data_IF_608914993828
#
_entry.id   IF_608914993828
#
_cell.length_a   1.000
_cell.length_b   1.000
_cell.length_c   1.000
_cell.angle_alpha   90.00
_cell.angle_beta   90.00
_cell.angle_gamma   90.00
#
_symmetry.space_group_name_H-M   'P 1'
#
loop_
_entity.id
_entity.type
_entity.pdbx_description
1 polymer ?
#
# COMPACT_ATOMS: atom_id res chain seq x y z
N UNK A 1 12.01 40.86 -12.53
CA UNK A 1 12.40 39.71 -11.68
C UNK A 1 11.16 39.54 -10.68
N UNK A 2 10.32 38.42 -10.99
CA UNK A 2 9.34 38.36 -10.22
C UNK A 2 9.90 36.85 -8.70
N UNK A 3 9.85 37.69 -7.37
CA UNK A 3 10.59 37.37 -6.45
C UNK A 3 9.98 36.34 -5.72
N UNK A 4 10.35 34.88 -6.36
CA UNK A 4 9.22 33.47 -5.89
C UNK A 4 9.06 33.63 -4.12
N UNK A 5 8.23 33.72 -3.58
CA UNK A 5 8.45 34.26 -1.84
C UNK A 5 9.00 32.49 -1.34
N UNK A 6 10.13 32.67 -0.55
CA UNK A 6 10.07 31.29 -0.07
C UNK A 6 8.96 30.61 0.60
N UNK A 7 9.15 29.27 0.33
CA UNK A 7 8.02 28.66 0.81
C UNK A 7 7.88 29.07 2.51
N UNK A 8 6.26 29.30 3.23
CA UNK A 8 6.31 29.23 4.24
C UNK A 8 6.42 27.68 4.74
N UNK A 9 7.69 27.29 5.50
CA UNK A 9 7.94 25.18 5.63
C UNK A 9 6.93 25.08 6.44
N UNK A 10 7.12 25.98 8.02
CA UNK A 10 6.31 25.61 9.21
C UNK A 10 4.96 25.57 8.46
N UNK A 11 4.06 26.89 7.92
CA UNK A 11 2.93 26.96 7.53
C UNK A 11 2.29 25.87 6.79
N UNK A 12 3.25 25.11 5.81
CA UNK A 12 2.90 24.44 5.10
C UNK A 12 2.90 23.25 5.81
N UNK A 13 3.84 22.88 6.48
CA UNK A 13 3.91 21.32 7.48
C UNK A 13 2.47 21.50 8.06
N UNK A 14 2.25 22.93 8.94
CA UNK A 14 0.64 22.51 9.35
C UNK A 14 -0.32 22.21 8.81
N UNK A 15 -0.29 23.26 7.26
CA UNK A 15 -1.62 22.78 6.52
C UNK A 15 -1.63 21.18 5.95
N UNK A 16 -0.62 20.40 5.35
CA UNK A 16 -0.29 18.98 5.07
C UNK A 16 -0.83 18.50 6.21
N UNK A 17 -0.72 18.44 7.88
CA UNK A 17 -1.14 17.63 8.69
C UNK A 17 -2.34 17.90 9.05
N UNK A 18 -3.34 18.82 9.12
CA UNK A 18 -4.51 19.18 8.68
C UNK A 18 -5.38 18.39 7.61
N UNK A 19 -4.95 18.38 6.68
CA UNK A 19 -5.43 17.73 5.10
C UNK A 19 -5.03 16.11 5.35
N UNK A 20 -3.75 15.73 6.10
CA UNK A 20 -3.71 14.41 6.17
C UNK A 20 -2.97 13.71 5.24
N UNK A 21 -2.19 14.46 4.89
CA UNK A 21 -1.19 14.59 4.13
C UNK A 21 0.47 13.93 4.28
N UNK A 22 0.61 13.09 4.80
CA UNK A 22 1.74 12.80 5.37
C UNK A 22 3.13 12.46 4.54
N UNK A 23 2.61 11.94 3.28
CA UNK A 23 3.57 11.55 2.39
C UNK A 23 3.99 12.68 1.52
N UNK A 24 3.43 13.80 1.21
CA UNK A 24 3.67 15.14 0.82
C UNK A 24 4.59 16.10 1.75
N UNK A 25 4.07 16.12 3.16
CA UNK A 25 4.94 16.63 4.33
C UNK A 25 6.28 16.06 4.17
N UNK A 26 6.34 14.95 4.04
CA UNK A 26 7.89 14.34 4.18
C UNK A 26 7.90 14.87 2.38
N UNK A 27 8.13 14.52 1.64
CA UNK A 27 8.59 14.84 0.29
C UNK A 27 8.60 15.96 -0.32
N UNK A 28 7.78 16.74 -0.16
CA UNK A 28 7.74 18.00 -1.29
C UNK A 28 8.86 19.02 -1.60
N UNK A 29 10.02 18.71 -0.43
CA UNK A 29 11.03 19.53 -0.82
C UNK A 29 12.00 18.75 -1.68
N UNK A 30 11.93 17.23 -1.93
CA UNK A 30 12.43 16.75 -3.04
C UNK A 30 12.20 16.68 -3.89
N UNK A 31 10.39 16.63 -4.22
CA UNK A 31 9.83 17.03 -5.31
C UNK A 31 9.58 18.15 -6.14
N UNK A 32 9.85 18.91 -5.04
CA UNK A 32 10.14 20.90 -5.50
C UNK A 32 11.52 20.98 -6.12
N UNK A 33 12.81 20.21 -5.76
CA UNK A 33 13.60 20.55 -5.99
C UNK A 33 13.97 19.91 -7.39
N UNK A 34 13.61 19.04 -8.02
CA UNK A 34 13.35 17.93 -8.78
C UNK A 34 12.52 19.25 -9.91
N UNK A 35 11.68 19.24 -10.05
CA UNK A 35 10.49 20.06 -10.68
C UNK A 35 11.39 21.30 -11.11
N UNK A 36 12.07 22.14 -10.30
CA UNK A 36 12.52 23.23 -10.88
C UNK A 36 14.05 22.75 -11.32
N UNK A 37 14.66 21.96 -11.39
CA UNK A 37 15.82 20.90 -11.65
C UNK A 37 15.44 20.60 -13.49
N UNK A 38 14.29 19.82 -13.68
CA UNK A 38 13.75 19.51 -14.33
C UNK A 38 12.49 20.49 -15.76
N UNK A 39 12.80 21.59 -14.69
CA UNK A 39 11.30 22.32 -15.31
C UNK A 39 10.31 21.81 -15.83
N UNK A 40 9.73 21.21 -14.53
CA UNK A 40 8.37 21.01 -14.72
C UNK A 40 7.48 22.18 -14.78
N UNK A 41 6.36 21.61 -15.44
CA UNK A 41 5.13 22.36 -15.07
C UNK A 41 4.33 21.85 -14.23
N UNK A 42 3.69 23.05 -13.02
CA UNK A 42 3.12 23.14 -11.99
C UNK A 42 2.50 21.94 -12.07
N UNK A 43 1.17 21.65 -12.63
CA UNK A 43 0.55 20.85 -13.11
C UNK A 43 1.02 19.27 -12.79
N UNK A 44 2.28 19.04 -13.55
CA UNK A 44 3.03 17.95 -13.13
C UNK A 44 3.75 17.62 -12.14
N UNK A 45 4.30 18.58 -11.33
CA UNK A 45 5.04 18.41 -9.84
C UNK A 45 3.79 18.12 -8.81
N UNK A 46 2.38 19.01 -9.33
CA UNK A 46 1.26 18.44 -8.42
C UNK A 46 0.63 16.88 -8.80
N UNK A 47 0.41 16.53 -9.89
CA UNK A 47 0.25 15.05 -10.26
C UNK A 47 1.17 14.31 -9.87
N UNK A 48 2.53 14.26 -9.98
CA UNK A 48 3.18 13.85 -9.45
C UNK A 48 3.47 13.11 -7.80
N UNK A 49 3.36 14.49 -7.11
CA UNK A 49 3.33 14.41 -5.46
C UNK A 49 2.10 13.99 -4.85
N UNK A 50 0.88 14.10 -5.54
CA UNK A 50 -0.07 13.31 -4.96
C UNK A 50 -0.52 12.09 -5.39
N UNK A 51 0.02 11.48 -6.58
CA UNK A 51 0.32 9.56 -6.96
C UNK A 51 1.22 9.17 -5.99
N UNK A 52 2.29 10.10 -5.64
CA UNK A 52 3.05 9.25 -4.22
C UNK A 52 2.38 9.15 -2.82
N UNK A 53 1.57 10.17 -2.51
CA UNK A 53 0.67 10.32 -1.60
C UNK A 53 -0.57 9.25 -1.65
N UNK A 54 -0.57 8.95 -2.67
CA UNK A 54 -1.77 7.70 -2.91
C UNK A 54 -0.84 6.07 -2.73
N UNK A 55 0.03 6.11 -3.55
CA UNK A 55 0.57 5.09 -3.05
C UNK A 55 1.14 4.48 -1.84
N UNK A 56 1.71 5.76 -1.23
CA UNK A 56 2.30 5.89 0.51
C UNK A 56 0.63 5.25 1.10
N UNK A 57 0.20 5.81 1.22
CA UNK A 57 -1.60 5.48 1.92
C UNK A 57 -1.73 4.32 1.06
N UNK A 58 -1.96 3.24 0.32
CA UNK A 58 -1.95 2.48 -0.24
C UNK A 58 -0.96 1.20 0.27
N UNK A 59 0.13 1.27 0.53
CA UNK A 59 1.04 1.15 1.24
C UNK A 59 0.95 0.72 2.58
N UNK A 60 0.51 1.36 3.45
CA UNK A 60 0.39 1.90 5.19
C UNK A 60 -0.87 0.80 5.20
N UNK A 61 -2.20 1.63 4.47
CA UNK A 61 -2.87 0.38 4.88
C UNK A 61 -2.95 -0.90 4.80
N UNK A 62 -2.12 -1.79 3.39
CA UNK A 62 -1.45 -3.02 3.51
C UNK A 62 -1.23 -3.67 4.29
N UNK A 63 0.44 -2.82 4.83
CA UNK A 63 0.88 -2.98 6.37
C UNK A 63 0.24 -3.16 7.51
N UNK A 64 -0.61 -2.24 7.70
CA UNK A 64 -1.33 -2.33 9.17
C UNK A 64 -2.53 -3.46 8.85
N UNK A 65 -3.15 -4.00 8.15
CA UNK A 65 -3.60 -4.84 7.65
C UNK A 65 -3.36 -6.23 7.84
N UNK A 66 -1.82 -6.21 7.42
CA UNK A 66 -0.91 -7.22 7.44
C UNK A 66 -0.50 -7.44 8.97
N UNK A 67 -0.16 -6.19 9.74
CA UNK A 67 0.06 -6.39 11.38
C UNK A 67 -0.78 -6.57 12.09
N UNK A 68 -2.01 -6.25 11.43
CA UNK A 68 -3.40 -6.48 12.31
C UNK A 68 -3.82 -8.24 12.00
N UNK A 69 -3.67 -8.65 10.77
CA UNK A 69 -4.00 -10.26 10.60
C UNK A 69 -3.23 -11.19 11.71
N UNK A 70 -1.86 -10.31 12.59
CA UNK A 70 -1.31 -11.95 13.38
C UNK A 70 -0.75 -12.69 12.50
N UNK A 71 -0.71 -12.75 11.01
CA UNK A 71 -0.31 -13.99 10.40
C UNK A 71 1.14 -14.55 11.06
N UNK A 72 1.35 -15.90 11.23
CA UNK A 72 2.37 -16.54 11.86
C UNK A 72 3.24 -15.96 10.82
N UNK A 73 4.49 -16.10 10.86
CA UNK A 73 5.69 -15.65 10.03
C UNK A 73 6.13 -16.91 8.88
N UNK A 74 5.96 -17.00 8.07
CA UNK A 74 6.45 -17.86 7.00
C UNK A 74 5.45 -18.86 6.35
N UNK A 75 4.06 -18.79 7.23
CA UNK A 75 3.04 -19.71 6.89
C UNK A 75 2.52 -18.69 5.26
N UNK A 76 2.94 -19.44 4.39
CA UNK A 76 2.53 -18.72 3.27
C UNK A 76 1.43 -19.71 2.40
N UNK A 77 0.84 -19.74 1.30
CA UNK A 77 0.66 -20.66 0.23
C UNK A 77 1.71 -21.64 -0.52
N UNK A 78 2.78 -20.81 -0.64
CA UNK A 78 3.82 -20.86 -1.36
C UNK A 78 4.76 -22.20 -0.72
N UNK A 79 4.19 -22.44 0.68
CA UNK A 79 5.06 -23.03 1.48
C UNK A 79 4.11 -24.44 2.61
N UNK A 80 3.09 -24.20 1.58
CA UNK A 80 2.21 -25.25 1.92
C UNK A 80 2.10 -26.85 1.29
N UNK A 81 2.65 -27.54 1.88
CA UNK A 81 2.45 -29.27 1.50
C UNK A 81 0.81 -29.60 0.62
N UNK A 82 0.67 -28.97 -0.18
CA UNK A 82 -0.74 -29.72 -1.06
C UNK A 82 -0.45 -31.35 -0.84
N UNK A 83 0.95 -32.06 -1.06
CA UNK A 83 1.15 -33.46 -1.34
C UNK A 83 0.47 -34.31 -0.29
N UNK A 84 0.75 -33.46 1.27
CA UNK A 84 0.57 -33.97 2.08
C UNK A 84 -0.92 -34.03 2.96
N UNK A 85 -1.91 -33.57 2.15
CA UNK A 85 -3.36 -33.29 1.86
C UNK A 85 -4.17 -33.10 0.49
N UNK A 86 -4.06 -34.38 0.34
CA UNK A 86 -4.73 -34.74 -1.29
C UNK A 86 -6.13 -34.52 -1.35
N UNK A 87 -6.78 -34.40 -0.67
CA UNK A 87 -8.07 -33.74 -0.55
C UNK A 87 -7.92 -32.27 -1.00
N UNK A 88 -7.17 -31.64 -1.11
CA UNK A 88 -7.15 -30.12 -1.30
C UNK A 88 -6.71 -29.80 -2.41
N UNK A 89 -7.15 -30.01 -3.80
CA UNK A 89 -6.77 -29.17 -5.38
C UNK A 89 -5.78 -27.77 -5.16
N UNK A 90 -4.44 -27.95 -5.25
CA UNK A 90 -3.71 -27.06 -5.59
C UNK A 90 -3.96 -26.28 -6.00
N UNK A 91 -4.47 -26.74 -7.74
CA UNK A 91 -5.04 -25.89 -9.06
C UNK A 91 -6.07 -24.99 -8.30
N UNK A 92 -7.08 -25.38 -7.94
CA UNK A 92 -8.66 -24.81 -7.18
C UNK A 92 -7.74 -23.50 -6.56
N UNK A 93 -6.69 -23.98 -5.52
CA UNK A 93 -6.34 -22.61 -4.26
C UNK A 93 -5.70 -21.66 -5.21
N UNK A 94 -4.80 -21.86 -5.76
CA UNK A 94 -3.85 -20.79 -6.73
C UNK A 94 -5.02 -20.36 -8.23
N UNK A 95 -5.98 -20.76 -8.30
CA UNK A 95 -6.92 -20.31 -9.50
C UNK A 95 -6.99 -19.07 -8.39
N UNK A 96 -7.60 -19.48 -7.10
CA UNK A 96 -8.51 -18.28 -5.68
C UNK A 96 -7.39 -17.42 -5.81
N UNK A 97 -6.52 -17.58 -5.33
CA UNK A 97 -5.29 -16.73 -4.96
C UNK A 97 -4.62 -15.46 -5.81
N UNK A 98 -4.17 -16.42 -7.50
CA UNK A 98 -4.06 -15.87 -8.46
C UNK A 98 -5.55 -14.64 -9.14
N UNK A 99 -6.40 -14.69 -8.84
CA UNK A 99 -7.79 -14.05 -9.22
C UNK A 99 -8.23 -13.31 -8.23
N UNK A 100 -8.47 -11.80 -8.25
CA UNK A 100 -9.06 -10.92 -7.95
C UNK A 100 -10.92 -10.84 -7.71
N UNK A 101 -11.48 -11.44 -9.05
CA UNK A 101 -12.87 -11.54 -9.14
C UNK A 101 -13.51 -12.01 -8.07
N UNK A 102 -13.06 -12.87 -6.81
CA UNK A 102 -13.62 -13.12 -6.08
C UNK A 102 -14.21 -11.54 -5.04
N UNK A 103 -13.14 -11.17 -5.06
CA UNK A 103 -12.66 -9.48 -4.27
C UNK A 103 -13.56 -8.59 -4.89
N UNK A 104 -13.55 -8.76 -6.23
CA UNK A 104 -14.57 -8.04 -7.16
C UNK A 104 -15.64 -8.52 -6.65
N UNK A 105 -16.36 -9.39 -6.83
CA UNK A 105 -17.64 -9.40 -6.44
C UNK A 105 -17.99 -9.64 -4.79
N UNK A 106 -17.35 -9.43 -3.81
CA UNK A 106 -17.54 -9.11 -2.60
C UNK A 106 -17.99 -10.81 -2.25
N UNK A 107 -17.42 -11.79 -2.77
CA UNK A 107 -17.76 -13.10 -2.29
C UNK A 107 -16.56 -13.65 -0.67
N UNK A 108 -17.44 -14.03 -0.20
CA UNK A 108 -16.10 -14.73 0.99
C UNK A 108 -15.55 -16.34 0.83
N UNK A 109 -14.32 -16.13 0.94
CA UNK A 109 -13.63 -17.07 1.47
C UNK A 109 -13.35 -17.53 2.52
N UNK A 110 -13.85 -19.12 2.99
CA UNK A 110 -14.13 -19.93 3.99
C UNK A 110 -13.14 -20.91 4.09
N UNK A 111 -12.37 -20.94 5.03
CA UNK A 111 -11.41 -22.26 5.25
C UNK A 111 -11.70 -22.67 6.84
N UNK A 112 -12.12 -24.17 6.75
CA UNK A 112 -12.32 -25.22 7.41
C UNK A 112 -11.20 -26.26 7.73
N UNK A 113 -11.09 -26.79 8.65
CA UNK A 113 -9.90 -26.94 8.99
C UNK A 113 -9.77 -28.17 10.78
N UNK A 114 -9.70 -28.90 10.88
CA UNK A 114 -9.47 -29.94 12.30
C UNK A 114 -8.10 -28.23 12.43
N UNK A 115 -8.03 -28.04 13.78
CA UNK A 115 -7.30 -27.13 14.83
C UNK A 115 -6.31 -28.28 15.01
N UNK A 116 -5.26 -28.60 14.62
CA UNK A 116 -4.48 -29.51 15.56
C UNK A 116 -3.78 -29.27 17.02
N UNK A 117 -4.09 -29.63 18.20
CA UNK A 117 -4.18 -28.52 19.23
C UNK A 117 -2.77 -28.80 19.94
N UNK A 118 -1.82 -29.49 19.11
CA UNK A 118 -0.07 -29.22 19.46
C UNK A 118 0.73 -28.43 19.28
N UNK A 119 0.52 -27.19 18.71
CA UNK A 119 0.77 -25.93 18.47
C UNK A 119 0.91 -24.73 19.31
#
# INVERSE_FOLDING_TARGET
>A
MKTNPAVDSAKLSLLLNELRLPAIQVMWPQFAEQADKEGWPAARFLAAITEHELAERDRRRIERHLAEARLLPGKTLDTFEFEAVPMISKAQVMAITAGDSWLEKGANLLLFGPTDPTT
#
